data_IF_226790951735
#
_entry.id   IF_226790951735
#
_cell.length_a   1.000
_cell.length_b   1.000
_cell.length_c   1.000
_cell.angle_alpha   90.00
_cell.angle_beta   90.00
_cell.angle_gamma   90.00
#
_symmetry.space_group_name_H-M   'P 1'
#
loop_
_entity.id
_entity.type
_entity.pdbx_description
1 polymer ?
#
# COMPACT_ATOMS: atom_id res chain seq x y z
N UNK A 1 4.66 3.20 -17.49
CA UNK A 1 4.98 4.01 -16.77
C UNK A 1 6.08 3.24 -15.72
N UNK A 2 7.09 3.05 -15.23
CA UNK A 2 7.93 2.56 -14.23
C UNK A 2 7.37 3.00 -12.87
N UNK A 3 5.83 2.22 -12.22
CA UNK A 3 5.12 2.80 -11.30
C UNK A 3 6.24 2.71 -9.96
N UNK A 4 6.97 1.50 -9.64
CA UNK A 4 7.62 1.05 -9.11
C UNK A 4 8.66 2.56 -8.52
N UNK A 5 9.69 2.99 -9.82
CA UNK A 5 10.44 4.03 -9.96
C UNK A 5 9.96 5.52 -9.54
N UNK A 6 8.88 5.63 -10.01
CA UNK A 6 7.69 6.60 -9.18
C UNK A 6 7.15 6.63 -8.17
N UNK A 7 6.96 5.86 -7.53
CA UNK A 7 6.54 5.25 -5.89
C UNK A 7 7.94 5.38 -5.24
N UNK A 8 9.26 5.39 -5.68
CA UNK A 8 10.41 5.35 -4.71
C UNK A 8 10.56 6.62 -5.05
N UNK A 9 10.45 7.75 -5.79
CA UNK A 9 10.64 9.12 -6.11
C UNK A 9 9.70 9.90 -5.32
N UNK A 10 8.53 9.33 -5.01
CA UNK A 10 8.09 9.92 -4.38
C UNK A 10 8.17 9.61 -2.97
N UNK A 11 8.40 8.37 -2.49
CA UNK A 11 8.79 8.22 -1.18
C UNK A 11 10.02 9.16 -0.76
N UNK A 12 10.95 9.73 -1.57
CA UNK A 12 12.23 10.32 -1.69
C UNK A 12 11.57 11.97 -1.43
N UNK A 13 11.28 12.52 -2.06
CA UNK A 13 10.42 13.59 -2.38
C UNK A 13 9.21 14.00 -2.41
N UNK A 14 8.56 14.05 -1.33
CA UNK A 14 7.04 14.25 -1.65
C UNK A 14 6.40 15.37 -1.89
N UNK A 15 7.16 16.06 -1.67
CA UNK A 15 7.66 17.94 -1.64
C UNK A 15 7.34 18.14 -3.03
N UNK A 16 7.82 17.68 -4.32
CA UNK A 16 7.82 17.60 -5.74
C UNK A 16 6.76 16.96 -6.64
N UNK A 17 5.81 16.32 -6.14
CA UNK A 17 4.53 15.88 -6.28
C UNK A 17 3.53 16.22 -5.29
N UNK A 18 3.78 17.37 -4.85
CA UNK A 18 2.31 18.84 -4.46
C UNK A 18 2.30 17.75 -3.01
N UNK A 19 2.90 16.48 -2.35
CA UNK A 19 2.54 16.33 -1.35
C UNK A 19 3.32 16.61 -0.14
N UNK A 20 2.74 16.76 1.33
CA UNK A 20 3.13 16.72 2.73
C UNK A 20 4.39 15.83 3.20
N UNK A 21 3.66 14.35 2.55
CA UNK A 21 4.50 12.91 3.06
C UNK A 21 3.96 12.60 4.16
N UNK A 22 2.28 13.14 4.33
CA UNK A 22 1.43 12.48 5.25
C UNK A 22 0.95 11.01 4.34
N UNK A 23 0.78 9.83 5.12
CA UNK A 23 0.52 8.77 5.05
C UNK A 23 -1.23 8.25 3.98
N UNK A 24 -1.80 9.61 4.47
CA UNK A 24 -3.21 9.50 3.60
C UNK A 24 -2.84 10.34 2.45
N UNK A 25 -2.05 11.55 2.81
CA UNK A 25 -1.70 12.15 0.94
C UNK A 25 -0.91 10.91 -0.07
N UNK A 26 -0.28 9.89 0.77
CA UNK A 26 0.69 8.93 -0.27
C UNK A 26 -0.53 8.03 -0.42
N UNK A 27 -1.34 7.87 0.53
CA UNK A 27 -2.69 6.45 -0.19
C UNK A 27 -3.48 7.51 -1.24
N UNK A 28 -4.03 8.36 -1.09
CA UNK A 28 -4.96 9.08 -2.24
C UNK A 28 -3.71 9.42 -3.74
N UNK A 29 -2.75 9.56 -3.79
CA UNK A 29 -2.07 9.30 -4.76
C UNK A 29 -1.95 8.41 -5.10
N UNK A 30 -1.75 7.40 -4.37
CA UNK A 30 -1.41 5.90 -5.10
C UNK A 30 -2.28 5.47 -5.75
N UNK A 31 -4.23 5.38 -5.19
CA UNK A 31 -5.08 5.20 -5.41
C UNK A 31 -5.33 6.14 -6.67
N UNK A 32 -5.41 7.43 -6.73
CA UNK A 32 -5.20 8.37 -8.42
C UNK A 32 -4.52 7.72 -9.26
N UNK A 33 -3.09 7.14 -8.94
CA UNK A 33 -2.39 6.20 -10.00
C UNK A 33 -2.78 4.96 -10.35
N UNK A 34 -3.82 4.28 -8.94
CA UNK A 34 -4.25 3.09 -9.82
C UNK A 34 -5.83 3.11 -10.40
N UNK A 35 -6.63 4.30 -10.23
CA UNK A 35 -7.51 5.34 -11.13
C UNK A 35 -7.10 5.26 -12.18
N UNK A 36 -6.26 6.07 -12.43
CA UNK A 36 -5.44 6.71 -13.78
C UNK A 36 -4.97 5.07 -14.94
N UNK A 37 -4.78 3.60 -14.20
CA UNK A 37 -4.65 2.92 -14.73
C UNK A 37 -6.00 1.51 -14.98
N UNK A 38 -7.15 1.96 -14.46
CA UNK A 38 -8.55 1.55 -14.65
C UNK A 38 -8.54 0.84 -14.00
N UNK A 39 -7.77 0.88 -12.46
CA UNK A 39 -7.76 0.14 -11.33
C UNK A 39 -6.85 -1.39 -11.34
N UNK A 40 -6.29 -1.34 -12.33
CA UNK A 40 -5.13 -2.40 -13.03
C UNK A 40 -3.79 -2.55 -11.93
N UNK A 41 -3.64 -1.31 -12.01
CA UNK A 41 -2.07 -0.97 -11.11
C UNK A 41 -1.97 -1.99 -9.32
N UNK A 42 -3.12 -1.87 -9.04
CA UNK A 42 -3.43 -3.14 -7.54
C UNK A 42 -3.97 -3.62 -7.33
N UNK A 43 -4.33 -4.21 -8.40
CA UNK A 43 -4.87 -5.88 -8.40
C UNK A 43 -4.38 -6.56 -7.92
N UNK A 44 -4.66 -7.04 -6.67
CA UNK A 44 -4.17 -8.30 -5.92
C UNK A 44 -3.02 -7.34 -4.98
N UNK A 45 -3.43 -6.32 -4.89
CA UNK A 45 -2.45 -6.03 -3.33
C UNK A 45 -2.77 -6.04 -1.98
N UNK A 46 -3.92 -6.08 -2.06
CA UNK A 46 -4.59 -6.20 -0.79
C UNK A 46 -4.87 -7.35 -0.20
N UNK A 47 -4.69 -8.55 -1.04
CA UNK A 47 -4.74 -9.89 -0.77
C UNK A 47 -2.96 -10.05 -0.48
N UNK A 48 -2.15 -9.46 -1.28
CA UNK A 48 -0.27 -9.51 -1.21
C UNK A 48 -0.49 -9.00 0.60
N UNK A 49 -0.94 -7.69 0.88
CA UNK A 49 -0.91 -7.06 2.31
C UNK A 49 -1.63 -7.94 3.40
N UNK A 50 -2.52 -8.50 2.92
CA UNK A 50 -3.46 -8.98 4.24
C UNK A 50 -2.67 -10.75 4.56
N UNK A 51 -2.32 -11.29 3.42
CA UNK A 51 -0.85 -12.47 3.79
C UNK A 51 0.14 -12.37 4.83
N UNK A 52 0.28 -10.44 4.40
CA UNK A 52 1.76 -10.45 5.68
C UNK A 52 1.01 -9.19 7.02
N UNK A 53 0.31 -9.15 7.04
CA UNK A 53 -0.75 -9.13 8.25
C UNK A 53 -1.25 -10.21 9.07
N UNK A 54 -1.03 -11.38 8.42
CA UNK A 54 -1.61 -12.75 8.65
C UNK A 54 -3.26 -12.10 9.26
N UNK A 55 -4.09 -12.27 8.20
CA UNK A 55 -5.53 -11.30 8.36
C UNK A 55 -6.11 -12.08 6.80
N UNK A 56 -7.68 -11.17 7.31
CA UNK A 56 -8.66 -11.89 5.97
C UNK A 56 -8.53 -10.21 4.69
N UNK A 57 -8.59 -10.66 4.01
CA UNK A 57 -8.74 -8.93 3.23
C UNK A 57 -9.78 -8.51 3.01
N UNK A 58 -10.46 -8.29 4.46
CA UNK A 58 -11.41 -7.62 4.84
C UNK A 58 -11.60 -5.99 4.86
N UNK A 59 -10.14 -6.12 5.51
CA UNK A 59 -10.25 -4.06 5.34
C UNK A 59 -9.57 -3.88 3.95
N UNK A 60 -9.86 -2.44 4.06
CA UNK A 60 -9.55 -1.63 2.51
C UNK A 60 -7.78 -1.69 3.12
N UNK A 61 -7.36 -1.89 1.36
CA UNK A 61 -5.58 -1.58 1.71
C UNK A 61 -4.89 -1.02 2.72
N UNK A 62 -5.31 0.22 2.40
CA UNK A 62 -4.80 1.53 3.66
C UNK A 62 -4.53 1.04 5.31
N UNK A 63 -6.02 -0.04 5.61
CA UNK A 63 -6.03 -0.30 6.96
C UNK A 63 -4.79 -1.81 7.37
N UNK A 64 -4.77 -2.14 6.00
CA UNK A 64 -3.74 -3.76 6.27
C UNK A 64 -2.58 -2.96 6.03
N UNK A 65 -1.86 -2.11 5.92
CA UNK A 65 -0.58 -1.40 5.92
C UNK A 65 -0.63 -1.09 7.41
N UNK A 66 -1.69 -0.39 7.78
CA UNK A 66 -0.89 0.13 9.23
C UNK A 66 -1.28 -1.05 10.40
N UNK A 67 -1.96 -2.07 10.19
CA UNK A 67 -1.89 -3.67 10.62
C UNK A 67 -0.54 -4.18 10.84
N UNK A 68 -0.17 -3.54 9.53
CA UNK A 68 1.48 -4.64 9.20
C UNK A 68 2.72 -3.52 10.05
N UNK A 69 2.27 -2.08 10.31
CA UNK A 69 2.51 -1.23 11.08
C UNK A 69 3.04 -1.50 12.07
N UNK A 70 1.96 -1.79 12.88
CA UNK A 70 1.60 -1.98 14.01
C UNK A 70 1.47 -0.98 14.94
N UNK A 71 0.33 -0.16 13.84
CA UNK A 71 0.01 1.66 14.29
C UNK A 71 -1.60 1.97 14.05
N UNK A 72 -2.25 2.17 15.53
CA UNK A 72 -3.40 2.12 15.90
C UNK A 72 -3.88 3.59 15.33
N UNK A 73 -4.59 3.90 14.41
CA UNK A 73 -5.43 4.79 14.23
C UNK A 73 -6.28 5.71 15.36
N UNK A 74 -6.28 7.13 15.28
CA UNK A 74 -7.21 7.60 16.61
C UNK A 74 -7.78 8.18 15.42
N UNK A 75 -9.25 8.01 15.43
CA UNK A 75 -10.52 8.61 15.02
C UNK A 75 -10.51 10.10 15.26
N UNK A 76 -10.65 10.66 14.21
CA UNK A 76 -10.65 12.20 13.93
C UNK A 76 -11.82 12.54 12.95
N UNK A 77 -12.29 13.49 12.96
CA UNK A 77 -13.54 14.13 12.44
C UNK A 77 -13.39 14.37 10.98
N UNK A 78 -11.91 14.13 10.35
CA UNK A 78 -11.56 14.42 9.15
C UNK A 78 -10.77 13.04 8.63
N UNK A 79 -10.83 11.73 9.15
CA UNK A 79 -10.43 10.50 9.03
C UNK A 79 -9.32 10.06 10.09
N UNK A 80 -8.53 8.96 9.59
CA UNK A 80 -7.49 8.55 10.29
C UNK A 80 -6.41 9.74 10.37
N UNK A 81 -6.35 9.92 12.38
CA UNK A 81 -4.84 10.35 12.57
C UNK A 81 -3.88 9.87 13.16
N UNK A 82 -2.92 10.16 12.90
CA UNK A 82 -1.48 9.14 12.86
C UNK A 82 -0.70 10.30 13.73
N UNK A 83 -0.13 9.91 15.26
CA UNK A 83 1.20 10.65 15.10
C UNK A 83 2.36 10.48 14.34
N UNK A 84 2.90 11.44 14.63
CA UNK A 84 3.98 11.83 13.83
C UNK A 84 5.17 10.83 13.48
N UNK A 85 5.33 9.91 15.01
CA UNK A 85 5.73 8.26 14.76
C UNK A 85 5.02 7.44 13.88
N UNK A 86 3.60 7.37 14.25
CA UNK A 86 2.92 6.54 13.44
C UNK A 86 2.82 6.72 11.88
N UNK A 87 3.25 7.90 11.54
CA UNK A 87 3.25 8.69 10.12
C UNK A 87 4.49 7.90 9.35
N UNK A 88 5.44 7.96 9.76
CA UNK A 88 6.93 7.46 9.39
C UNK A 88 6.73 6.00 9.63
N UNK A 89 6.48 5.17 10.28
CA UNK A 89 5.97 3.60 10.53
C UNK A 89 5.12 3.16 9.17
N UNK A 90 4.19 3.64 8.75
CA UNK A 90 2.87 3.73 7.95
C UNK A 90 3.46 3.94 6.42
N UNK A 91 4.11 4.97 6.29
CA UNK A 91 4.62 5.58 4.81
C UNK A 91 6.28 4.33 4.80
N UNK A 92 6.79 4.13 5.94
CA UNK A 92 8.09 2.94 5.57
C UNK A 92 7.31 1.97 5.00
N UNK A 93 6.36 1.35 6.08
CA UNK A 93 5.45 0.08 5.26
C UNK A 93 4.80 -0.07 4.21
N UNK A 94 4.07 1.31 3.68
CA UNK A 94 3.59 1.32 2.88
C UNK A 94 4.63 1.52 1.34
N UNK A 95 5.77 2.20 1.29
CA UNK A 95 6.43 2.18 0.26
C UNK A 95 7.31 0.47 -0.05
N UNK A 96 7.64 -0.30 1.33
CA UNK A 96 8.21 -1.05 1.40
C UNK A 96 7.45 -2.14 0.36
N UNK A 97 6.37 -2.46 0.77
CA UNK A 97 5.34 -3.53 0.48
C UNK A 97 4.90 -3.08 -0.78
N UNK A 98 4.90 -1.81 -1.44
CA UNK A 98 4.50 -1.48 -2.94
C UNK A 98 5.60 -1.57 -3.71
N UNK A 99 7.10 -1.46 -3.27
CA UNK A 99 8.02 -2.48 -3.89
C UNK A 99 8.33 -3.11 -4.17
N UNK A 100 7.84 -4.38 -3.10
CA UNK A 100 7.99 -5.81 -3.28
C UNK A 100 6.54 -6.06 -4.11
N UNK A 101 5.68 -5.87 -3.85
CA UNK A 101 4.45 -6.25 -4.55
C UNK A 101 4.89 -6.09 -5.66
N UNK A 102 4.77 -4.68 -6.33
CA UNK A 102 5.27 -4.50 -7.82
C UNK A 102 6.46 -5.39 -8.28
N UNK A 103 7.34 -5.46 -7.81
CA UNK A 103 8.54 -6.56 -8.01
C UNK A 103 8.05 -7.56 -8.18
N UNK A 104 7.33 -8.55 -7.18
CA UNK A 104 6.85 -9.60 -7.45
C UNK A 104 5.69 -9.90 -8.92
N UNK A 105 5.48 -8.39 -8.73
CA UNK A 105 4.01 -8.48 -9.74
C UNK A 105 5.05 -8.65 -11.49
N UNK A 106 6.02 -7.80 -11.95
CA UNK A 106 6.95 -8.19 -12.93
C UNK A 106 7.92 -8.60 -13.21
N UNK A 107 7.78 -9.84 -11.87
CA UNK A 107 9.04 -11.16 -12.05
C UNK A 107 7.78 -12.20 -12.46
N UNK A 108 8.44 -13.44 -12.84
CA UNK A 108 8.10 -14.25 -13.70
C UNK A 108 6.45 -15.13 -13.22
N UNK A 109 5.73 -14.59 -11.96
CA UNK A 109 4.83 -14.76 -11.11
C UNK A 109 3.87 -14.04 -10.57
N UNK A 110 3.42 -13.04 -11.72
CA UNK A 110 2.61 -12.25 -11.65
C UNK A 110 1.55 -11.97 -10.78
N UNK A 111 0.42 -10.89 -10.52
CA UNK A 111 -0.96 -10.95 -9.61
C UNK A 111 -1.43 -12.02 -8.89
N UNK A 112 -1.63 -13.07 -10.46
CA UNK A 112 -2.16 -14.25 -10.45
C UNK A 112 -1.57 -15.35 -9.30
N UNK A 113 -0.18 -15.32 -8.95
CA UNK A 113 0.47 -16.18 -8.23
C UNK A 113 0.15 -15.52 -6.50
N UNK A 114 0.32 -14.60 -6.00
CA UNK A 114 -0.24 -13.62 -4.96
C UNK A 114 -1.64 -14.42 -4.45
N UNK A 115 -2.76 -13.98 -5.90
CA UNK A 115 -4.31 -14.20 -5.73
C UNK A 115 -4.37 -15.82 -5.60
N UNK A 116 -3.63 -17.13 -6.21
CA UNK A 116 -3.35 -18.15 -5.85
C UNK A 116 -3.15 -18.41 -4.52
N UNK A 117 -2.15 -18.44 -4.38
CA UNK A 117 -1.26 -18.32 -2.59
C UNK A 117 -2.56 -17.68 -1.41
N UNK A 118 -3.13 -16.47 -1.71
CA UNK A 118 -3.90 -15.93 -1.21
C UNK A 118 -4.82 -17.37 -0.96
N UNK A 119 -5.84 -17.80 -1.73
CA UNK A 119 -6.57 -18.41 -2.54
C UNK A 119 -6.80 -19.86 -1.57
N UNK A 120 -5.01 -20.49 -2.09
CA UNK A 120 -4.78 -21.85 -1.12
C UNK A 120 -4.71 -21.90 0.57
N UNK A 121 -4.25 -20.62 1.17
CA UNK A 121 -4.60 -20.17 2.52
C UNK A 121 -5.31 -20.15 3.51
N UNK A 122 -6.49 -20.26 2.26
CA UNK A 122 -8.26 -19.92 2.68
C UNK A 122 -8.84 -21.28 2.81
N UNK A 123 -8.81 -22.55 1.58
CA UNK A 123 -9.20 -23.77 1.82
C UNK A 123 -8.24 -24.89 2.66
#
# INVERSE_FOLDING_TARGET
MEYRQLFADVRRRPGSYGLSGSFREAVAFINGCDAGNSWGLLVGFREWLALKANTEANLAWPFLVLEIAHVTAGDSEAGLALSSADEVKALEVLFEELDSFLTARNGAHGATVVIAKYLQRRG
#
